data_IF_497945404700
#
_entry.id   IF_497945404700
#
_cell.length_a   1.000
_cell.length_b   1.000
_cell.length_c   1.000
_cell.angle_alpha   90.00
_cell.angle_beta   90.00
_cell.angle_gamma   90.00
#
_symmetry.space_group_name_H-M   'P 1'
#
loop_
_entity.id
_entity.type
_entity.pdbx_description
1 polymer ?
#
# COMPACT_ATOMS: atom_id res chain seq x y z
N UNK A 1 2.39 -11.20 7.55
CA UNK A 1 0.79 -11.51 7.54
C UNK A 1 0.16 -11.79 8.37
N UNK A 2 0.39 -12.28 9.61
CA UNK A 2 -0.60 -12.11 11.04
C UNK A 2 -1.26 -10.89 11.40
N UNK A 3 -0.31 -9.64 11.23
CA UNK A 3 -0.83 -8.61 11.25
C UNK A 3 -2.09 -7.96 10.23
N UNK A 4 -1.76 -8.31 8.91
CA UNK A 4 -2.61 -8.58 8.11
C UNK A 4 -4.01 -8.81 8.14
N UNK A 5 -3.61 -10.06 8.68
CA UNK A 5 -5.14 -10.76 8.94
C UNK A 5 -5.85 -10.42 9.73
N UNK A 6 -5.16 -10.01 11.05
CA UNK A 6 -6.04 -9.69 12.34
C UNK A 6 -6.73 -8.25 11.72
N UNK A 7 -6.40 -7.39 11.25
CA UNK A 7 -6.89 -6.15 10.56
C UNK A 7 -8.05 -6.20 9.41
N UNK A 8 -7.77 -7.68 9.18
CA UNK A 8 -9.15 -7.67 7.88
C UNK A 8 -10.39 -9.33 8.92
N UNK A 9 -9.69 -9.56 9.56
CA UNK A 9 -10.49 -10.53 10.50
C UNK A 9 -11.82 -10.27 10.48
N UNK A 10 -12.16 -9.37 11.10
CA UNK A 10 -13.88 -9.07 11.35
C UNK A 10 -14.89 -8.62 9.78
N UNK A 11 -13.78 -8.53 8.83
CA UNK A 11 -14.57 -8.50 7.62
C UNK A 11 -14.97 -9.60 6.77
N UNK A 12 -15.66 -9.22 6.15
CA UNK A 12 -16.06 -10.46 4.69
C UNK A 12 -16.34 -9.70 3.68
N UNK A 13 -16.19 -8.15 3.75
CA UNK A 13 -16.39 -7.42 2.73
C UNK A 13 -15.08 -6.49 2.06
N UNK A 14 -13.93 -6.18 1.50
CA UNK A 14 -13.29 -5.26 1.22
C UNK A 14 -13.63 -4.39 -0.28
N UNK A 15 -13.44 -2.92 0.17
CA UNK A 15 -13.33 -2.12 -1.17
C UNK A 15 -11.86 -1.84 -1.76
N UNK A 16 -11.79 -1.97 -2.65
CA UNK A 16 -10.31 -1.76 -2.69
C UNK A 16 -10.30 -0.17 -3.90
N UNK A 17 -9.93 1.08 -3.32
CA UNK A 17 -9.48 1.84 -3.77
C UNK A 17 -8.58 2.72 -3.96
N UNK A 18 -8.74 3.39 -5.31
CA UNK A 18 -7.75 4.17 -6.17
C UNK A 18 -8.36 5.38 -6.65
N UNK A 19 -8.10 6.86 -6.03
CA UNK A 19 -8.59 7.78 -6.20
C UNK A 19 -7.17 8.87 -6.80
N UNK A 20 -7.65 9.68 -7.96
CA UNK A 20 -6.94 10.36 -8.96
C UNK A 20 -6.96 11.90 -7.88
N UNK A 21 -6.40 12.88 -7.55
CA UNK A 21 -6.35 14.03 -7.50
C UNK A 21 -5.25 14.95 -8.23
N UNK A 22 -6.03 16.46 -8.20
CA UNK A 22 -5.41 17.37 -8.72
C UNK A 22 -3.91 17.75 -7.92
N UNK A 23 -2.77 18.14 -8.57
CA UNK A 23 -1.85 18.45 -8.71
C UNK A 23 -1.40 19.37 -7.34
N UNK A 24 -2.05 20.48 -6.88
CA UNK A 24 -1.77 21.32 -5.76
C UNK A 24 -2.42 21.08 -4.74
N UNK A 25 -3.92 21.34 -5.25
CA UNK A 25 -5.12 21.11 -3.70
C UNK A 25 -5.52 19.57 -3.62
N UNK A 26 -5.03 18.47 -4.26
CA UNK A 26 -5.30 17.41 -3.94
C UNK A 26 -7.11 17.48 -4.29
N UNK A 27 -8.10 17.59 -4.68
CA UNK A 27 -9.18 17.64 -5.07
C UNK A 27 -9.47 16.34 -6.18
N UNK A 28 -10.26 15.55 -5.58
CA UNK A 28 -10.60 14.86 -6.38
C UNK A 28 -10.92 14.74 -7.79
N UNK A 29 -10.30 14.23 -8.59
CA UNK A 29 -10.96 13.94 -10.35
C UNK A 29 -11.05 12.91 -10.76
N UNK A 30 -10.61 11.78 -9.99
CA UNK A 30 -11.23 10.53 -10.14
C UNK A 30 -11.39 9.40 -9.33
N UNK A 31 -12.38 8.98 -8.96
CA UNK A 31 -12.64 7.38 -8.28
C UNK A 31 -12.90 5.95 -8.85
N UNK A 32 -11.53 5.44 -8.72
CA UNK A 32 -11.91 4.28 -8.88
C UNK A 32 -12.13 3.20 -8.04
N UNK A 33 -12.80 2.15 -7.55
CA UNK A 33 -13.39 1.58 -6.82
C UNK A 33 -13.45 -0.19 -7.34
N UNK A 34 -12.98 -1.36 -6.46
CA UNK A 34 -13.72 -2.74 -6.59
C UNK A 34 -14.59 -3.58 -4.99
N UNK A 35 -15.45 -4.07 -5.50
CA UNK A 35 -15.75 -4.56 -4.29
C UNK A 35 -15.76 -6.03 -3.86
N UNK A 36 -15.04 -6.97 -3.19
CA UNK A 36 -14.65 -8.14 -3.22
C UNK A 36 -15.63 -8.63 -1.99
N UNK A 37 -15.80 -9.82 -1.94
CA UNK A 37 -16.04 -10.93 -0.64
C UNK A 37 -14.96 -11.77 -0.37
N UNK A 38 -14.56 -11.96 0.83
CA UNK A 38 -13.91 -12.68 1.12
C UNK A 38 -13.75 -14.54 1.54
N UNK A 39 -13.41 -14.99 1.30
CA UNK A 39 -13.52 -16.56 2.50
C UNK A 39 -12.81 -16.07 3.31
N UNK A 40 -13.01 -17.77 4.27
CA UNK A 40 -13.35 -17.78 5.50
C UNK A 40 -11.49 -17.56 5.72
N UNK A 41 -10.46 -17.68 4.98
CA UNK A 41 -9.15 -17.60 5.05
C UNK A 41 -8.67 -16.16 4.72
N UNK A 42 -9.72 -15.08 4.41
CA UNK A 42 -9.78 -13.97 3.87
C UNK A 42 -8.81 -13.47 2.51
N UNK A 43 -8.28 -15.05 1.97
CA UNK A 43 -8.04 -14.81 0.01
C UNK A 43 -9.52 -14.53 -0.35
N UNK A 44 -9.51 -13.50 -1.28
CA UNK A 44 -10.49 -13.35 -2.50
C UNK A 44 -11.15 -13.97 -2.75
N UNK A 45 -12.31 -14.49 -2.38
CA UNK A 45 -14.04 -15.57 -3.10
C UNK A 45 -14.09 -15.09 -4.67
N UNK A 46 -14.20 -13.37 -4.76
CA UNK A 46 -15.01 -13.12 -5.77
C UNK A 46 -14.96 -11.48 -5.69
N UNK A 47 -14.81 -11.15 -7.10
CA UNK A 47 -15.44 -9.89 -7.38
C UNK A 47 -16.59 -9.65 -7.76
N UNK A 48 -17.48 -8.37 -6.99
CA UNK A 48 -18.30 -8.24 -7.13
C UNK A 48 -18.89 -7.17 -7.90
N UNK A 49 -17.90 -5.92 -7.52
CA UNK A 49 -18.56 -4.71 -8.39
C UNK A 49 -17.39 -4.06 -8.74
N UNK A 50 -17.54 -3.36 -9.85
CA UNK A 50 -16.38 -2.18 -9.85
C UNK A 50 -17.19 -1.20 -10.14
N UNK A 51 -16.44 -0.02 -10.22
CA UNK A 51 -16.81 1.61 -10.02
C UNK A 51 -15.28 2.39 -10.47
N UNK A 52 -15.62 2.95 -11.40
CA UNK A 52 -14.88 4.16 -12.08
C UNK A 52 -16.22 5.51 -12.21
N UNK A 53 -15.65 6.41 -11.51
CA UNK A 53 -16.25 7.84 -11.81
C UNK A 53 -15.46 8.94 -11.99
N UNK A 54 -15.80 9.70 -13.23
CA UNK A 54 -15.15 11.21 -13.24
C UNK A 54 -15.54 12.22 -12.06
N UNK A 55 -14.97 12.86 -11.48
CA UNK A 55 -15.18 14.07 -10.43
C UNK A 55 -14.47 15.57 -10.92
N UNK A 56 -15.49 16.63 -11.29
CA UNK A 56 -15.47 18.03 -11.52
C UNK A 56 -14.53 18.38 -9.99
N UNK A 57 -13.55 19.12 -10.38
CA UNK A 57 -12.54 19.44 -9.52
C UNK A 57 -13.10 21.26 -9.35
N UNK A 58 -12.76 21.93 -7.89
CA UNK A 58 -13.05 23.16 -8.16
C UNK A 58 -11.33 24.25 -9.20
N UNK A 59 -10.67 23.32 -8.56
CA UNK A 59 -8.95 23.71 -9.24
C UNK A 59 -9.04 23.19 -10.63
N UNK A 60 -7.87 23.47 -11.53
CA UNK A 60 -7.82 23.24 -12.31
C UNK A 60 -6.57 21.71 -12.25
N UNK A 61 -7.10 21.08 -13.27
CA UNK A 61 -6.33 19.74 -13.57
C UNK A 61 -5.01 20.36 -13.77
N UNK A 62 -3.52 19.61 -13.21
CA UNK A 62 -2.23 20.40 -13.76
C UNK A 62 -1.99 19.30 -15.05
N UNK A 63 -1.39 20.22 -15.68
CA UNK A 63 -0.84 18.82 -17.03
C UNK A 63 0.18 17.73 -16.72
N UNK A 64 0.64 17.92 -15.50
CA UNK A 64 1.54 16.67 -14.95
C UNK A 64 0.81 15.43 -14.81
N UNK A 65 -0.57 16.10 -14.07
CA UNK A 65 -1.59 14.89 -13.87
C UNK A 65 -2.33 14.37 -14.66
N UNK A 66 -2.72 15.46 -15.54
CA UNK A 66 -3.70 15.17 -16.86
C UNK A 66 -2.63 13.98 -17.99
N UNK A 67 -1.33 14.48 -18.10
CA UNK A 67 -0.59 13.74 -18.71
C UNK A 67 -0.25 11.64 -18.06
N UNK A 68 -0.12 11.88 -16.72
CA UNK A 68 -0.02 10.63 -15.86
C UNK A 68 -1.42 9.39 -16.28
N UNK A 69 -2.69 10.65 -15.83
CA UNK A 69 -4.44 9.68 -15.65
C UNK A 69 -5.07 9.70 -16.71
N UNK A 70 -4.47 10.74 -17.75
CA UNK A 70 -5.07 10.51 -18.95
C UNK A 70 -6.75 11.38 -19.02
N UNK A 71 -6.81 12.29 -17.75
CA UNK A 71 -7.86 12.84 -17.45
C UNK A 71 -7.78 14.15 -18.12
N UNK A 72 -8.37 14.65 -18.63
CA UNK A 72 -8.55 16.26 -19.86
C UNK A 72 -9.18 16.32 -18.96
N UNK A 73 -9.36 17.99 -18.76
CA UNK A 73 -10.79 19.16 -18.89
C UNK A 73 -11.92 18.81 -19.68
N UNK A 74 -11.92 18.28 -21.27
CA UNK A 74 -12.53 18.15 -21.92
C UNK A 74 -13.29 16.58 -21.16
N UNK A 75 -12.83 15.92 -21.02
CA UNK A 75 -13.40 14.45 -20.27
C UNK A 75 -13.83 14.49 -19.02
N UNK A 76 -13.78 15.77 -17.98
CA UNK A 76 -14.09 16.35 -17.27
C UNK A 76 -15.77 17.48 -17.13
N UNK A 77 -15.42 17.82 -18.27
CA UNK A 77 -16.45 18.42 -18.21
C UNK A 77 -17.63 17.57 -18.92
N UNK A 78 -17.32 16.25 -19.34
CA UNK A 78 -17.99 15.83 -20.49
C UNK A 78 -18.95 14.79 -19.56
N UNK A 79 -18.34 14.54 -18.90
CA UNK A 79 -18.60 13.08 -17.84
C UNK A 79 -18.53 13.28 -16.18
N UNK A 80 -17.33 14.33 -15.64
CA UNK A 80 -17.57 14.39 -14.28
C UNK A 80 -18.54 14.85 -13.58
N UNK A 81 -18.96 14.96 -12.39
CA UNK A 81 -20.06 14.94 -11.30
C UNK A 81 -19.50 15.66 -10.57
N UNK A 82 -20.61 16.01 -9.60
CA UNK A 82 -20.16 16.45 -8.11
C UNK A 82 -19.37 16.10 -7.29
N UNK A 83 -18.13 16.55 -6.40
CA UNK A 83 -17.99 15.39 -5.71
C UNK A 83 -18.69 15.55 -4.41
N UNK A 84 -19.86 15.67 -4.57
CA UNK A 84 -21.02 14.82 -3.30
C UNK A 84 -21.72 14.11 -3.85
N UNK A 85 -22.04 14.08 -5.42
CA UNK A 85 -22.60 12.95 -6.03
C UNK A 85 -21.85 11.46 -6.21
N UNK A 86 -20.39 11.64 -6.47
CA UNK A 86 -19.54 11.03 -6.13
C UNK A 86 -19.80 9.93 -5.02
N UNK A 87 -19.76 10.67 -3.78
CA UNK A 87 -20.06 10.05 -2.47
C UNK A 87 -21.03 8.99 -2.33
N UNK A 88 -22.18 10.33 -2.93
CA UNK A 88 -23.42 8.98 -2.79
C UNK A 88 -23.42 8.25 -3.52
N UNK A 89 -23.03 8.26 -4.82
CA UNK A 89 -22.79 7.12 -5.93
C UNK A 89 -22.07 5.72 -5.30
N UNK A 90 -20.88 6.35 -4.48
CA UNK A 90 -20.18 5.59 -4.02
C UNK A 90 -20.66 4.81 -2.40
N UNK A 91 -21.06 5.81 -1.62
CA UNK A 91 -22.16 5.20 -0.82
C UNK A 91 -22.91 4.02 -1.54
N UNK A 92 -23.74 4.25 -2.45
CA UNK A 92 -24.92 3.39 -3.12
C UNK A 92 -24.09 2.09 -3.72
N UNK A 93 -23.10 2.24 -4.37
CA UNK A 93 -21.94 1.20 -4.88
C UNK A 93 -21.85 0.13 -3.37
N UNK A 94 -21.22 0.51 -2.64
CA UNK A 94 -20.88 -0.28 -1.07
C UNK A 94 -22.25 -0.98 -0.79
N UNK A 95 -23.40 -0.52 -0.93
CA UNK A 95 -24.49 -1.05 -0.83
C UNK A 95 -24.70 -0.90 1.05
N UNK A 96 -25.91 -2.01 1.37
CA UNK A 96 -26.19 -1.92 2.68
C UNK A 96 -25.05 -2.13 4.04
N UNK A 97 -23.77 -2.81 3.48
CA UNK A 97 -23.17 -3.24 3.90
C UNK A 97 -21.72 -2.34 4.10
N UNK A 98 -22.31 -1.00 3.51
CA UNK A 98 -21.06 0.80 3.89
C UNK A 98 -20.43 0.38 4.96
N UNK A 99 -21.48 0.43 6.13
CA UNK A 99 -20.49 0.55 7.47
C UNK A 99 -20.04 -0.69 7.97
N UNK A 100 -19.69 -1.95 7.37
CA UNK A 100 -19.63 -3.06 7.44
C UNK A 100 -18.14 -3.23 6.42
N UNK A 101 -18.33 -2.52 5.63
CA UNK A 101 -16.71 -2.91 4.45
C UNK A 101 -15.23 -1.93 5.10
N UNK A 102 -14.67 -3.04 5.04
CA UNK A 102 -12.94 -2.19 5.39
C UNK A 102 -12.35 -1.80 3.76
N UNK A 103 -12.28 -0.68 3.83
CA UNK A 103 -11.87 0.18 2.57
C UNK A 103 -9.94 -0.21 2.84
N UNK A 104 -9.47 -0.05 1.41
CA UNK A 104 -8.12 -0.72 1.39
C UNK A 104 -7.52 0.11 0.49
N UNK A 105 -6.61 0.58 0.81
CA UNK A 105 -6.15 1.71 -0.47
C UNK A 105 -3.95 1.38 -0.63
N UNK A 106 -3.83 1.79 -1.41
CA UNK A 106 -2.39 1.93 -1.43
C UNK A 106 -1.77 3.29 -1.01
N UNK A 107 -1.28 3.36 0.00
CA UNK A 107 -0.94 4.31 0.30
C UNK A 107 -2.04 5.33 1.35
N UNK A 108 -2.02 6.39 1.94
CA UNK A 108 -2.30 7.50 2.77
C UNK A 108 -2.88 8.58 1.61
N UNK A 109 -2.56 8.47 0.07
CA UNK A 109 -2.92 9.74 -0.44
C UNK A 109 -4.44 9.80 -0.72
N UNK A 110 -5.16 8.69 -0.79
CA UNK A 110 -6.45 8.45 -0.92
C UNK A 110 -7.48 9.14 -0.26
N UNK A 111 -6.51 8.96 0.63
CA UNK A 111 -7.35 9.57 2.12
C UNK A 111 -7.11 11.34 2.61
N UNK A 112 -6.35 11.95 2.08
CA UNK A 112 -5.80 13.11 1.45
C UNK A 112 -7.07 13.23 0.32
N UNK A 113 -7.04 13.09 -0.41
CA UNK A 113 -7.79 13.33 -1.44
C UNK A 113 -9.16 13.50 -1.11
N UNK A 114 -9.87 12.71 -0.54
CA UNK A 114 -11.15 12.08 0.14
C UNK A 114 -11.30 14.12 1.10
N UNK A 115 -10.42 14.19 2.14
CA UNK A 115 -10.75 15.30 2.80
C UNK A 115 -10.53 16.40 2.56
N UNK A 116 -9.28 16.21 0.92
CA UNK A 116 -9.21 17.87 0.54
C UNK A 116 -10.62 18.04 -0.56
N UNK A 117 -11.02 17.48 -1.00
CA UNK A 117 -12.04 17.40 -1.86
C UNK A 117 -13.17 18.10 -0.98
N UNK A 118 -13.70 17.28 0.58
CA UNK A 118 -14.55 18.11 1.84
C UNK A 118 -14.39 19.43 1.60
N UNK A 119 -13.12 19.82 2.00
CA UNK A 119 -13.08 21.36 2.43
C UNK A 119 -13.57 21.95 1.34
N UNK A 120 -13.46 21.42 0.42
CA UNK A 120 -13.81 22.84 -1.34
C UNK A 120 -15.38 22.41 -1.31
N UNK A 121 -16.12 21.19 -0.93
CA UNK A 121 -17.58 20.98 -1.26
C UNK A 121 -18.04 20.70 0.01
N UNK A 122 -18.46 21.87 0.32
CA UNK A 122 -19.58 21.74 1.86
C UNK A 122 -20.38 21.41 1.92
N UNK A 123 -21.18 20.54 0.77
CA UNK A 123 -22.24 20.42 0.60
C UNK A 123 -22.34 18.87 0.40
N UNK A 124 -21.27 18.23 0.63
CA UNK A 124 -20.55 16.87 0.40
C UNK A 124 -21.01 16.21 1.69
N UNK A 125 -20.87 15.03 2.12
CA UNK A 125 -21.58 14.47 3.23
C UNK A 125 -20.20 14.01 3.79
N UNK A 126 -20.14 15.01 5.18
CA UNK A 126 -18.25 14.86 5.72
C UNK A 126 -19.09 13.08 6.69
N UNK A 127 -20.06 12.62 6.99
CA UNK A 127 -20.32 11.06 7.80
C UNK A 127 -19.75 10.09 6.26
N UNK A 128 -19.74 10.29 5.27
CA UNK A 128 -19.36 9.63 4.56
C UNK A 128 -17.99 9.16 4.59
N UNK A 129 -17.27 10.27 4.34
CA UNK A 129 -15.67 10.59 4.40
C UNK A 129 -15.04 10.18 5.71
N UNK A 130 -15.72 10.55 6.83
CA UNK A 130 -15.49 10.04 8.02
C UNK A 130 -15.06 8.28 8.18
N UNK A 131 -16.32 7.89 7.43
CA UNK A 131 -16.49 6.31 7.61
C UNK A 131 -15.74 5.81 7.26
N UNK A 132 -15.08 5.94 5.81
CA UNK A 132 -14.11 5.70 5.04
C UNK A 132 -13.09 5.81 5.96
N UNK A 133 -12.71 6.75 6.40
CA UNK A 133 -11.11 7.36 7.07
C UNK A 133 -11.27 6.62 8.10
N UNK A 134 -12.22 6.23 8.71
CA UNK A 134 -12.50 5.36 10.27
C UNK A 134 -11.95 3.86 9.92
N UNK A 135 -12.70 3.47 8.77
CA UNK A 135 -12.41 1.95 8.32
C UNK A 135 -11.93 1.78 6.82
N UNK A 136 -10.63 2.42 7.34
CA UNK A 136 -9.52 2.29 5.75
C UNK A 136 -8.26 1.05 6.22
N UNK A 137 -7.42 0.66 5.38
CA UNK A 137 -6.32 -0.19 5.50
C UNK A 137 -5.56 0.78 4.62
N UNK A 138 -4.43 0.99 5.12
CA UNK A 138 -3.17 1.57 3.96
C UNK A 138 -2.42 -0.08 3.96
N UNK A 139 -2.63 -0.61 2.82
CA UNK A 139 -1.87 -2.16 2.08
C UNK A 139 -0.28 -1.74 2.04
N UNK A 140 0.07 -0.67 1.58
CA UNK A 140 1.25 -0.50 1.40
C UNK A 140 2.23 -0.31 2.61
N UNK A 141 1.76 0.34 3.53
CA UNK A 141 2.20 0.35 5.13
C UNK A 141 2.25 -0.94 5.75
N UNK A 142 1.21 -1.59 5.50
CA UNK A 142 1.16 -3.03 5.98
C UNK A 142 2.61 -4.17 5.81
N UNK A 143 2.64 -3.90 3.56
CA UNK A 143 3.70 -5.03 3.24
C UNK A 143 5.18 -4.27 3.06
N UNK A 144 4.96 -2.85 3.53
CA UNK A 144 6.62 -2.26 3.60
C UNK A 144 7.24 -2.61 5.16
N UNK A 145 6.23 -3.44 6.25
CA UNK A 145 6.98 -3.59 7.41
C UNK A 145 7.89 -4.98 6.71
N UNK A 146 7.66 -5.74 5.66
CA UNK A 146 8.21 -6.96 5.41
C UNK A 146 9.21 -6.85 4.20
N UNK A 147 8.53 -5.82 3.03
CA UNK A 147 9.27 -5.96 2.08
C UNK A 147 9.99 -4.64 1.80
N UNK A 148 10.89 -4.44 1.67
CA UNK A 148 11.62 -2.61 1.17
C UNK A 148 12.52 -3.10 -0.64
N UNK A 149 12.91 -2.10 -1.20
CA UNK A 149 13.90 -1.89 -1.93
C UNK A 149 15.61 -2.03 -1.48
N UNK A 150 16.56 -2.05 -2.03
CA UNK A 150 17.89 -2.06 -0.86
C UNK A 150 18.21 -0.75 -0.80
N UNK A 151 17.87 0.68 -0.97
CA UNK A 151 17.36 1.93 -0.53
C UNK A 151 16.42 2.14 0.96
N UNK A 152 15.82 0.67 1.44
CA UNK A 152 14.75 0.86 2.11
C UNK A 152 13.36 1.61 1.71
N UNK A 153 13.40 1.73 1.04
CA UNK A 153 12.08 2.66 0.64
C UNK A 153 10.84 1.27 0.21
N UNK A 154 9.43 2.44 0.19
CA UNK A 154 8.61 0.95 -0.11
C UNK A 154 8.69 0.87 -1.62
N UNK A 155 8.15 -0.40 -1.93
CA UNK A 155 7.27 -0.81 -3.19
C UNK A 155 6.96 0.09 -3.51
N UNK A 156 6.49 0.20 -5.26
CA UNK A 156 5.70 0.88 -5.69
C UNK A 156 4.78 -0.41 -6.05
N UNK A 157 3.09 -0.34 -6.38
CA UNK A 157 2.20 -1.78 -6.54
C UNK A 157 2.99 -2.43 -7.52
N UNK A 158 3.16 -2.26 -8.83
CA UNK A 158 4.17 -2.80 -10.05
C UNK A 158 4.55 -3.42 -9.32
N UNK A 159 5.77 -2.86 -8.59
CA UNK A 159 6.97 -3.60 -7.82
C UNK A 159 6.74 -4.85 -7.09
N UNK A 160 5.04 -4.37 -6.20
CA UNK A 160 4.82 -5.65 -5.59
C UNK A 160 4.36 -7.26 -6.35
N UNK A 161 3.67 -6.67 -7.30
CA UNK A 161 3.53 -7.39 -7.98
C UNK A 161 3.69 -8.07 -8.77
N UNK A 162 4.50 -7.79 -9.27
CA UNK A 162 6.09 -8.56 -9.68
C UNK A 162 6.87 -9.15 -9.01
N UNK A 163 6.70 -9.40 -8.04
CA UNK A 163 7.23 -10.27 -6.96
C UNK A 163 6.23 -11.31 -6.74
N UNK A 164 5.34 -11.59 -7.24
CA UNK A 164 4.23 -12.74 -6.70
C UNK A 164 4.35 -13.13 -8.43
N UNK A 165 4.99 -12.62 -9.42
CA UNK A 165 5.13 -12.88 -11.00
C UNK A 165 3.35 -12.86 -11.84
N UNK A 166 3.19 -11.93 -11.55
CA UNK A 166 2.31 -11.19 -12.11
C UNK A 166 2.35 -9.64 -11.80
N UNK A 167 2.34 -9.39 -13.84
CA UNK A 167 2.06 -8.13 -14.44
C UNK A 167 1.05 -7.17 -13.72
N UNK A 168 1.27 -6.01 -14.08
CA UNK A 168 0.21 -5.08 -13.80
C UNK A 168 -1.02 -5.16 -15.17
N UNK A 169 -1.87 -5.19 -14.68
CA UNK A 169 -3.06 -5.49 -15.66
C UNK A 169 -3.78 -3.65 -16.26
N UNK A 170 -3.33 -3.02 -17.39
CA UNK A 170 -4.26 -2.43 -17.96
C UNK A 170 -2.99 -1.46 -17.77
N UNK A 171 -3.55 0.19 -17.70
CA UNK A 171 -2.47 1.29 -17.54
C UNK A 171 -2.26 1.87 -15.96
N UNK A 172 -1.62 1.55 -15.85
CA UNK A 172 -1.19 2.66 -14.79
C UNK A 172 -1.08 3.91 -14.37
N UNK A 173 -2.12 4.51 -12.97
CA UNK A 173 -2.81 5.87 -13.18
C UNK A 173 -3.90 5.78 -13.66
N UNK A 174 -4.48 5.04 -13.89
CA UNK A 174 -6.40 4.26 -14.07
C UNK A 174 -6.86 4.02 -13.04
N UNK A 175 -7.26 4.95 -11.86
CA UNK A 175 -7.72 4.55 -10.81
C UNK A 175 -8.49 3.24 -10.65
N UNK A 176 -9.43 2.58 -11.56
CA UNK A 176 -10.16 1.18 -11.83
C UNK A 176 -9.25 0.44 -11.47
N UNK A 177 -8.41 0.18 -12.99
CA UNK A 177 -7.30 -0.45 -12.88
C UNK A 177 -5.92 -0.64 -11.99
N UNK A 178 -5.93 0.64 -11.30
CA UNK A 178 -5.04 0.39 -9.79
C UNK A 178 -5.83 -0.42 -8.58
N UNK A 179 -6.98 -0.13 -8.29
CA UNK A 179 -8.00 -0.43 -7.23
C UNK A 179 -8.24 -2.09 -7.87
N UNK A 180 -8.64 -2.73 -9.00
CA UNK A 180 -7.89 -4.21 -9.51
C UNK A 180 -6.65 -4.53 -9.13
N UNK A 181 -5.94 -3.82 -9.53
CA UNK A 181 -4.36 -4.63 -9.26
C UNK A 181 -4.13 -4.46 -7.90
N UNK A 182 -4.36 -3.42 -7.18
CA UNK A 182 -4.35 -3.93 -5.93
C UNK A 182 -4.94 -4.38 -4.66
N UNK A 183 -6.19 -5.16 -5.56
CA UNK A 183 -7.17 -6.37 -5.09
C UNK A 183 -6.52 -7.63 -5.66
N UNK A 184 -5.73 -7.48 -6.70
CA UNK A 184 -4.74 -8.88 -6.49
C UNK A 184 -3.85 -9.19 -5.76
N UNK A 185 -2.78 -7.50 -6.02
CA UNK A 185 -1.84 -7.60 -4.82
C UNK A 185 -2.12 -8.45 -3.35
N UNK A 186 -3.45 -7.35 -2.81
CA UNK A 186 -3.60 -8.54 -1.62
C UNK A 186 -4.08 -9.88 -1.52
N UNK A 187 -4.91 -10.56 -2.21
CA UNK A 187 -5.06 -11.85 -2.55
C UNK A 187 -3.77 -12.59 -3.05
N UNK A 188 -2.90 -11.95 -3.59
CA UNK A 188 -1.68 -12.57 -3.97
C UNK A 188 -0.51 -12.87 -2.73
N UNK A 189 -0.32 -11.60 -1.84
CA UNK A 189 0.05 -11.91 -0.50
C UNK A 189 0.08 -12.58 0.50
N UNK A 190 -1.51 -12.84 0.53
CA UNK A 190 -1.98 -14.14 1.26
C UNK A 190 -1.68 -15.35 1.08
N UNK A 191 -1.75 -15.27 -0.37
CA UNK A 191 -1.83 -17.00 -1.05
C UNK A 191 -0.31 -17.17 -1.02
N UNK A 192 0.32 -16.33 -0.82
CA UNK A 192 1.98 -16.94 -1.47
C UNK A 192 2.99 -16.10 -0.46
N UNK A 193 2.54 -16.53 1.29
CA UNK A 193 3.29 -15.90 2.57
C UNK A 193 4.88 -16.19 2.33
N UNK A 194 5.30 -17.13 1.22
CA UNK A 194 6.82 -17.99 0.99
C UNK A 194 7.51 -16.48 0.56
N UNK A 195 6.91 -16.13 -0.40
CA UNK A 195 7.46 -15.07 -1.19
C UNK A 195 8.25 -13.67 -0.05
N UNK A 196 6.84 -13.41 0.54
CA UNK A 196 7.76 -12.39 1.83
C UNK A 196 8.52 -12.75 2.82
N UNK A 197 8.21 -13.63 3.34
CA UNK A 197 8.90 -14.39 3.91
C UNK A 197 10.42 -14.27 3.69
N UNK A 198 10.81 -15.05 2.60
CA UNK A 198 11.93 -14.61 1.67
C UNK A 198 12.44 -13.41 1.30
N UNK A 199 11.65 -12.58 1.22
CA UNK A 199 12.24 -10.88 1.08
C UNK A 199 12.54 -10.56 2.29
N UNK A 200 11.32 -10.76 3.43
CA UNK A 200 11.75 -10.47 4.70
C UNK A 200 13.31 -10.96 5.66
N UNK A 201 13.39 -12.08 5.26
CA UNK A 201 14.46 -12.53 6.11
C UNK A 201 16.02 -11.95 5.07
N UNK A 202 15.80 -11.77 3.62
CA UNK A 202 17.10 -11.06 3.18
C UNK A 202 16.62 -9.51 3.06
N UNK A 203 15.95 -8.84 3.72
CA UNK A 203 16.02 -7.47 4.31
C UNK A 203 16.76 -7.29 5.53
N UNK A 204 16.06 -8.40 6.86
CA UNK A 204 16.36 -8.36 7.90
C UNK A 204 18.50 -8.61 7.83
N UNK A 205 18.50 -9.51 7.02
CA UNK A 205 20.38 -9.46 6.81
C UNK A 205 21.26 -8.40 6.72
N UNK A 206 20.34 -7.68 5.85
CA UNK A 206 20.79 -5.67 5.31
C UNK A 206 20.63 -4.86 5.97
N UNK A 207 19.51 -4.94 7.03
CA UNK A 207 18.98 -3.55 8.16
C UNK A 207 20.18 -2.74 8.77
N UNK A 208 20.61 -2.02 8.11
CA UNK A 208 21.33 -1.11 8.61
C UNK A 208 21.08 -0.52 9.90
N UNK A 209 20.29 -0.30 10.64
CA UNK A 209 19.49 0.36 12.01
C UNK A 209 19.58 -0.25 12.81
N UNK A 210 19.48 -1.89 12.54
CA UNK A 210 20.27 -2.83 13.70
C UNK A 210 21.77 -2.67 14.27
N UNK A 211 21.61 -3.04 15.56
CA UNK A 211 23.10 -2.62 16.05
C UNK A 211 24.04 -3.96 15.44
N UNK A 212 25.61 -3.69 15.06
CA UNK A 212 26.69 -4.00 14.35
C UNK A 212 26.44 -5.94 14.54
N UNK A 213 26.63 -5.74 16.22
CA UNK A 213 26.46 -7.38 16.71
C UNK A 213 25.25 -8.19 16.59
N UNK A 214 24.38 -7.53 16.29
CA UNK A 214 22.54 -8.49 15.83
C UNK A 214 23.03 -8.62 14.23
N UNK A 215 23.24 -8.06 13.48
CA UNK A 215 23.45 -8.01 12.28
C UNK A 215 24.42 -8.85 12.02
N UNK A 216 25.37 -9.20 12.99
CA UNK A 216 26.72 -10.20 12.61
C UNK A 216 26.08 -11.91 13.03
N UNK A 217 25.10 -11.94 13.87
CA UNK A 217 24.61 -12.83 14.33
C UNK A 217 23.92 -13.05 13.09
N UNK A 218 23.20 -12.24 12.68
CA UNK A 218 21.81 -13.17 11.58
C UNK A 218 22.74 -13.39 10.09
N UNK A 219 23.54 -12.57 10.05
CA UNK A 219 24.69 -12.78 8.84
C UNK A 219 25.30 -14.07 8.79
N UNK A 220 25.75 -14.68 10.50
CA UNK A 220 26.31 -15.80 10.61
C UNK A 220 25.27 -17.21 10.64
N UNK A 221 24.39 -16.55 11.21
CA UNK A 221 23.16 -18.03 10.59
C UNK A 221 22.66 -18.19 9.66
N UNK A 222 22.67 -17.13 8.78
CA UNK A 222 22.26 -17.31 6.85
C UNK A 222 23.86 -18.00 6.39
N UNK A 223 24.43 -17.65 6.88
CA UNK A 223 25.84 -18.96 6.15
C UNK A 223 26.07 -20.08 6.69
N UNK A 224 26.26 -19.91 8.25
CA UNK A 224 27.05 -21.27 8.76
C UNK A 224 25.76 -22.49 9.41
N UNK A 225 24.35 -21.31 8.86
CA UNK A 225 23.35 -22.15 10.00
C UNK A 225 23.11 -22.25 11.13
N UNK A 226 23.75 -21.86 12.31
CA UNK A 226 24.19 -21.46 13.56
C UNK A 226 24.89 -20.28 13.80
N UNK A 227 24.72 -19.92 15.17
CA UNK A 227 25.14 -18.87 15.69
C UNK A 227 25.09 -19.09 17.65
N UNK A 228 25.82 -18.96 18.14
CA UNK A 228 25.59 -19.21 19.76
C UNK A 228 25.71 -17.83 20.51
N UNK A 229 25.39 -18.12 21.50
CA UNK A 229 25.50 -16.84 22.72
C UNK A 229 26.66 -16.31 22.67
N UNK A 230 28.27 -17.25 22.74
CA UNK A 230 29.49 -16.98 22.69
C UNK A 230 29.72 -16.00 21.29
N UNK A 231 29.13 -16.68 20.03
CA UNK A 231 29.05 -15.86 19.00
C UNK A 231 28.68 -14.30 19.24
N UNK A 232 27.58 -14.28 19.95
CA UNK A 232 26.81 -12.74 20.01
C UNK A 232 28.14 -11.53 21.08
N UNK A 233 28.54 -12.78 22.27
CA UNK A 233 29.67 -11.75 23.06
C UNK A 233 30.52 -11.49 22.16
N UNK A 234 31.52 -12.25 21.56
CA UNK A 234 32.16 -11.99 20.43
C UNK A 234 32.30 -10.70 19.62
N UNK A 235 31.32 -10.65 19.25
CA UNK A 235 30.98 -9.37 18.11
C UNK A 235 30.41 -8.07 18.77
N UNK A 236 29.78 -7.98 20.10
CA UNK A 236 29.41 -7.15 21.17
C UNK A 236 30.91 -6.33 21.45
N UNK A 237 31.79 -7.85 21.98
CA UNK A 237 32.84 -7.13 22.20
C UNK A 237 34.07 -6.56 21.35
N UNK A 238 33.91 -6.77 20.33
CA UNK A 238 34.64 -6.25 19.15
C UNK A 238 34.18 -5.20 18.42
N UNK A 239 33.04 -4.51 19.36
CA UNK A 239 32.67 -3.06 18.92
C UNK A 239 33.45 -2.15 20.37
N UNK A 240 33.64 -2.46 21.73
CA UNK A 240 34.43 -2.20 22.81
C UNK A 240 35.90 -2.07 22.57
N UNK A 241 36.22 -3.44 22.36
CA UNK A 241 37.87 -3.48 22.03
C UNK A 241 38.67 -2.69 21.12
N UNK A 242 38.97 -2.04 21.52
CA UNK A 242 40.34 -0.90 20.50
C UNK A 242 40.52 -2.07 19.55
N UNK A 243 40.94 -1.54 18.16
CA UNK A 243 41.43 -2.28 16.86
C UNK A 243 42.57 -2.30 17.12
N UNK A 244 42.74 -3.44 17.46
CA UNK A 244 44.25 -4.14 17.86
C UNK A 244 45.16 -3.93 16.30
N UNK A 245 46.03 -2.80 16.40
CA UNK A 245 46.63 -2.26 15.31
C UNK A 245 47.96 -3.70 14.76
N UNK A 246 47.55 -4.53 13.37
CA UNK A 246 48.03 -5.38 13.31
C UNK A 246 49.27 -4.84 12.82
N UNK A 247 50.61 -5.39 13.22
CA UNK A 247 51.21 -4.59 12.98
C UNK A 247 52.05 -5.40 11.73
N UNK A 248 52.19 -4.33 10.83
CA UNK A 248 52.58 -4.80 9.21
C UNK A 248 54.01 -4.80 9.64
N UNK A 249 53.80 -6.60 9.45
CA UNK A 249 55.55 -7.31 8.88
C UNK A 249 55.71 -6.85 7.82
N UNK A 250 56.47 -5.37 7.68
CA UNK A 250 57.64 -5.42 6.64
C UNK A 250 58.09 -6.40 6.38
N UNK A 251 58.22 -7.01 5.45
CA UNK A 251 58.99 -7.84 4.77
C UNK A 251 59.86 -7.21 3.79
#
# INVERSE_FOLDING_TARGET
MKKLLKLVDSYQTLVFLDLEGTQFSHEMIALGAVKVRLHKNKTIKRFTKSMKVCVKPHEKIGRIVENLTKITPEIIEKEGISYKDALVAFKKFCGRDFTKTLFVTFGSHDIRILNQSLLHSKDASSEIVHQISKSHLDLSQVLSKYVRDENSNTYSLVNFLSLFGKEFEGEPHDCLQDAINLAYLYNEALKQPKIIFEKYVAWLEKYKKMPRPIIKIVQKISKDGVATYEDFKEFAYEEIAAPVKKKKSRR
#
